data_IF_041159568849
#
_entry.id   IF_041159568849
#
_cell.length_a   1.000
_cell.length_b   1.000
_cell.length_c   1.000
_cell.angle_alpha   90.00
_cell.angle_beta   90.00
_cell.angle_gamma   90.00
#
_symmetry.space_group_name_H-M   'P 1'
#
loop_
_entity.id
_entity.type
_entity.pdbx_description
1 polymer ?
#
# COMPACT_ATOMS: atom_id res chain seq x y z
N UNK A 1 -44.60 -61.97 -41.83
CA UNK A 1 -44.17 -62.72 -40.48
C UNK A 1 -44.44 -61.89 -39.00
N UNK A 2 -45.96 -61.88 -38.45
CA UNK A 2 -46.10 -61.91 -37.06
C UNK A 2 -45.16 -61.17 -35.97
N UNK A 3 -45.50 -60.30 -35.52
CA UNK A 3 -46.38 -60.33 -34.28
C UNK A 3 -45.81 -61.08 -33.07
N UNK A 4 -45.84 -60.67 -31.48
CA UNK A 4 -45.77 -59.35 -30.65
C UNK A 4 -45.23 -59.49 -29.12
N UNK A 5 -45.07 -59.20 -28.22
CA UNK A 5 -45.44 -58.58 -26.73
C UNK A 5 -45.14 -59.96 -25.51
N UNK A 6 -44.85 -58.89 -24.99
CA UNK A 6 -45.47 -59.23 -23.28
C UNK A 6 -44.37 -59.18 -22.13
N UNK A 7 -44.61 -58.28 -20.76
CA UNK A 7 -45.24 -57.83 -20.37
C UNK A 7 -45.37 -57.25 -18.99
N UNK A 8 -45.18 -56.48 -18.52
CA UNK A 8 -46.04 -55.08 -17.57
C UNK A 8 -46.79 -55.81 -16.00
N UNK A 9 -46.14 -55.28 -15.32
CA UNK A 9 -45.98 -54.53 -14.13
C UNK A 9 -47.51 -55.36 -12.81
N UNK A 10 -46.93 -55.47 -11.97
CA UNK A 10 -48.01 -55.02 -10.21
C UNK A 10 -47.33 -54.27 -9.31
N UNK A 11 -48.03 -53.43 -8.52
CA UNK A 11 -48.26 -52.76 -7.49
C UNK A 11 -48.95 -53.63 -6.63
N UNK A 12 -48.27 -53.89 -5.10
CA UNK A 12 -49.02 -53.74 -3.77
C UNK A 12 -48.56 -53.71 -2.84
N UNK A 13 -49.24 -52.58 -1.97
CA UNK A 13 -48.72 -52.72 -0.25
C UNK A 13 -50.15 -53.41 0.54
N UNK A 14 -49.57 -54.09 1.48
CA UNK A 14 -50.58 -53.63 2.48
C UNK A 14 -50.10 -53.26 4.12
N UNK A 15 -49.80 -52.57 4.78
CA UNK A 15 -50.60 -52.19 6.58
C UNK A 15 -49.78 -52.79 7.38
N UNK A 16 -50.02 -51.74 8.42
CA UNK A 16 -48.86 -51.77 10.15
C UNK A 16 -49.04 -52.85 11.22
N UNK A 17 -48.27 -53.07 12.10
CA UNK A 17 -48.97 -53.77 13.55
C UNK A 17 -48.08 -52.71 14.39
N UNK A 18 -48.21 -52.68 15.85
CA UNK A 18 -47.75 -51.98 16.91
C UNK A 18 -47.94 -53.26 17.89
N UNK A 19 -46.80 -53.34 19.01
CA UNK A 19 -47.27 -53.27 19.94
C UNK A 19 -45.80 -53.79 20.80
N UNK A 20 -45.61 -53.23 22.61
CA UNK A 20 -44.58 -53.61 23.00
C UNK A 20 -43.70 -53.20 23.35
N UNK A 21 -42.60 -52.64 24.16
CA UNK A 21 -43.11 -52.38 25.77
C UNK A 21 -42.00 -53.19 26.86
N UNK A 22 -40.93 -52.48 27.33
CA UNK A 22 -40.55 -52.63 28.66
C UNK A 22 -39.40 -51.76 29.06
N UNK A 23 -39.78 -51.02 29.72
CA UNK A 23 -38.91 -50.24 30.95
C UNK A 23 -38.12 -51.04 31.61
N UNK A 24 -36.92 -50.39 31.95
CA UNK A 24 -36.33 -50.45 33.31
C UNK A 24 -34.78 -49.47 33.50
N UNK A 25 -34.62 -48.68 34.38
CA UNK A 25 -33.85 -48.09 35.25
C UNK A 25 -32.78 -47.01 34.74
N UNK A 26 -32.75 -45.89 34.72
CA UNK A 26 -31.77 -44.66 35.23
C UNK A 26 -30.83 -45.39 36.52
N UNK A 27 -29.37 -44.56 36.14
CA UNK A 27 -29.16 -43.61 37.17
C UNK A 27 -28.74 -42.17 36.62
N UNK A 28 -28.84 -41.65 37.21
CA UNK A 28 -28.09 -39.82 36.39
C UNK A 28 -26.95 -40.12 36.64
N UNK A 29 -26.21 -39.31 36.29
CA UNK A 29 -24.50 -38.41 36.21
C UNK A 29 -24.30 -37.44 35.11
N UNK A 30 -24.63 -36.50 35.57
CA UNK A 30 -23.92 -34.79 35.42
C UNK A 30 -23.27 -34.52 34.11
N UNK A 31 -23.34 -34.21 33.06
CA UNK A 31 -22.59 -33.38 32.54
C UNK A 31 -21.12 -32.88 31.75
N UNK A 32 -20.81 -32.92 30.63
CA UNK A 32 -20.35 -31.75 30.51
C UNK A 32 -20.71 -31.48 28.92
N UNK A 33 -20.82 -30.61 28.64
CA UNK A 33 -20.85 -29.22 27.43
C UNK A 33 -19.93 -30.04 26.29
N UNK A 34 -20.70 -29.59 25.27
CA UNK A 34 -20.51 -29.92 24.05
C UNK A 34 -19.54 -28.84 23.46
N UNK A 35 -17.78 -29.11 23.40
CA UNK A 35 -17.37 -28.28 23.06
C UNK A 35 -16.75 -28.52 21.65
N UNK A 36 -17.57 -27.46 20.62
CA UNK A 36 -17.04 -26.75 20.01
C UNK A 36 -15.33 -26.50 19.77
N UNK A 37 -15.12 -26.77 18.68
CA UNK A 37 -13.66 -26.34 18.37
C UNK A 37 -13.63 -24.58 18.89
N UNK A 38 -12.78 -24.27 19.69
CA UNK A 38 -12.73 -23.07 19.98
C UNK A 38 -11.67 -22.23 19.00
N UNK A 39 -12.03 -21.85 17.64
CA UNK A 39 -10.43 -21.58 17.47
C UNK A 39 -9.94 -20.83 18.36
N UNK A 40 -8.54 -20.64 18.87
CA UNK A 40 -8.14 -19.52 19.39
C UNK A 40 -7.69 -18.32 18.65
N UNK A 41 -8.36 -17.34 18.28
CA UNK A 41 -8.63 -16.33 18.32
C UNK A 41 -7.95 -15.06 18.80
N UNK A 42 -6.74 -15.43 19.38
CA UNK A 42 -5.63 -14.80 20.60
C UNK A 42 -4.97 -14.17 20.14
N UNK A 43 -3.94 -14.54 19.43
CA UNK A 43 -2.99 -14.09 18.87
C UNK A 43 -2.77 -13.40 17.85
N UNK A 44 -3.89 -12.98 17.08
CA UNK A 44 -4.29 -12.25 15.29
C UNK A 44 -4.78 -10.92 16.17
N UNK A 45 -5.57 -11.17 17.43
CA UNK A 45 -6.37 -9.82 17.61
C UNK A 45 -5.12 -8.79 18.21
N UNK A 46 -4.20 -9.19 19.27
CA UNK A 46 -3.60 -8.34 19.00
C UNK A 46 -2.56 -7.71 18.43
N UNK A 47 -2.43 -7.68 17.08
CA UNK A 47 -1.88 -6.82 16.29
C UNK A 47 -2.74 -6.01 15.30
N UNK A 48 -3.95 -6.30 15.76
CA UNK A 48 -5.34 -5.53 14.71
C UNK A 48 -5.82 -3.91 15.50
N UNK A 49 -5.33 -4.01 16.71
CA UNK A 49 -6.10 -3.03 17.65
C UNK A 49 -5.15 -1.76 18.28
N UNK A 50 -4.36 -1.03 17.35
CA UNK A 50 -4.38 0.78 17.86
C UNK A 50 -4.56 1.55 16.79
N UNK A 51 -5.70 1.15 16.46
CA UNK A 51 -6.08 2.93 15.21
C UNK A 51 -7.31 3.02 15.96
N UNK A 52 -7.98 2.57 17.17
CA UNK A 52 -9.22 3.31 17.81
C UNK A 52 -8.55 2.90 19.45
N UNK A 53 -9.05 4.62 19.85
CA UNK A 53 -8.43 4.59 21.37
C UNK A 53 -6.74 5.24 21.96
N UNK A 54 -7.12 5.88 22.85
CA UNK A 54 -7.55 6.98 23.59
C UNK A 54 -6.70 8.17 24.46
N UNK A 55 -6.09 9.50 23.41
CA UNK A 55 -5.55 10.10 24.38
C UNK A 55 -5.62 11.60 23.94
N UNK A 56 -6.72 11.94 23.09
CA UNK A 56 -6.96 13.54 22.37
C UNK A 56 -8.12 14.24 23.12
N UNK A 57 -8.91 13.45 23.86
CA UNK A 57 -10.26 13.79 24.66
C UNK A 57 -10.04 14.73 25.82
N UNK A 58 -9.45 15.82 25.87
CA UNK A 58 -9.56 16.83 26.67
C UNK A 58 -9.83 18.27 25.89
N UNK A 59 -11.43 18.58 25.80
CA UNK A 59 -12.28 19.51 25.23
C UNK A 59 -12.02 20.88 25.90
N UNK A 60 -11.64 21.74 25.29
CA UNK A 60 -12.22 23.36 25.50
C UNK A 60 -13.30 22.92 24.97
N UNK A 61 -13.80 24.56 25.60
CA UNK A 61 -15.43 24.81 25.75
C UNK A 61 -15.17 25.35 23.75
N UNK A 62 -16.52 24.74 23.53
CA UNK A 62 -16.93 25.10 22.05
C UNK A 62 -17.73 26.70 21.76
N UNK A 63 -17.21 27.48 21.41
CA UNK A 63 -18.16 28.49 20.87
C UNK A 63 -16.74 29.58 20.28
N UNK A 64 -15.21 29.47 20.73
CA UNK A 64 -14.21 30.80 20.23
C UNK A 64 -13.61 29.74 19.64
N UNK A 65 -13.18 28.27 19.54
CA UNK A 65 -12.20 27.42 18.94
C UNK A 65 -12.06 27.30 17.57
N UNK A 66 -13.36 27.55 16.55
CA UNK A 66 -13.85 27.21 15.93
C UNK A 66 -13.35 27.78 14.04
N UNK A 67 -12.15 28.96 14.67
CA UNK A 67 -12.20 29.96 13.45
C UNK A 67 -10.54 29.77 13.71
N UNK A 68 -9.82 28.89 13.95
CA UNK A 68 -8.24 28.62 14.03
C UNK A 68 -8.26 27.56 12.89
N UNK A 69 -8.55 28.18 11.80
CA UNK A 69 -8.64 27.68 10.08
C UNK A 69 -7.71 26.74 9.24
N UNK A 70 -8.70 25.68 8.14
CA UNK A 70 -8.25 24.78 7.18
C UNK A 70 -6.71 24.87 7.24
N UNK A 71 -6.56 26.16 7.19
CA UNK A 71 -4.79 26.01 6.66
C UNK A 71 -3.54 25.62 7.45
N UNK A 72 -4.12 25.89 8.96
CA UNK A 72 -3.02 25.49 10.06
C UNK A 72 -3.53 24.08 9.87
N UNK A 73 -4.04 23.32 9.31
CA UNK A 73 -4.59 21.66 9.69
C UNK A 73 -3.60 21.31 8.08
N UNK A 74 -4.01 21.98 6.85
CA UNK A 74 -3.05 21.83 5.71
C UNK A 74 -1.54 21.80 5.63
N UNK A 75 -1.07 22.79 6.86
CA UNK A 75 0.09 23.10 7.03
C UNK A 75 1.11 22.40 8.13
N UNK A 76 0.32 21.49 8.80
CA UNK A 76 0.32 20.89 9.50
C UNK A 76 0.88 20.90 11.15
N UNK A 77 0.77 22.30 11.46
CA UNK A 77 0.93 22.88 12.36
C UNK A 77 0.69 22.53 14.02
N UNK A 78 -0.10 21.50 14.28
CA UNK A 78 -0.61 20.72 14.91
C UNK A 78 0.95 19.46 15.15
N UNK A 79 1.21 19.20 14.29
CA UNK A 79 2.17 17.97 14.06
C UNK A 79 3.65 18.30 14.73
N UNK A 80 3.85 19.60 14.57
CA UNK A 80 5.06 20.19 15.07
C UNK A 80 5.33 20.16 17.26
N UNK A 81 4.46 19.59 17.70
CA UNK A 81 5.03 19.19 19.36
C UNK A 81 5.39 17.89 19.42
N UNK A 82 6.47 18.33 20.02
CA UNK A 82 7.69 17.59 20.39
C UNK A 82 7.05 15.71 21.01
N UNK A 83 7.07 14.92 20.14
CA UNK A 83 6.39 13.97 20.47
C UNK A 83 5.46 12.75 19.48
N UNK A 84 5.27 14.07 18.96
CA UNK A 84 3.28 13.69 17.86
C UNK A 84 4.37 12.67 17.21
N UNK A 85 3.62 12.28 16.37
CA UNK A 85 3.66 10.68 15.73
C UNK A 85 4.53 10.78 14.13
N UNK A 86 4.62 11.98 13.98
CA UNK A 86 4.86 12.32 12.78
C UNK A 86 6.82 12.17 12.66
N UNK A 87 7.53 12.32 13.89
CA UNK A 87 8.97 12.38 14.04
C UNK A 87 9.03 10.50 13.68
N UNK A 88 8.28 9.71 14.74
CA UNK A 88 8.11 8.26 14.89
C UNK A 88 8.40 8.18 13.12
N UNK A 89 7.12 8.26 12.60
CA UNK A 89 6.53 7.90 11.14
C UNK A 89 7.81 8.19 10.20
N UNK A 90 8.40 9.19 10.36
CA UNK A 90 9.73 9.85 9.56
C UNK A 90 10.87 8.85 9.38
N UNK A 91 11.31 8.83 11.10
CA UNK A 91 12.28 7.40 11.33
C UNK A 91 12.13 6.14 10.42
N UNK A 92 10.60 5.75 10.49
CA UNK A 92 9.94 4.82 9.25
C UNK A 92 10.54 4.96 8.00
N UNK A 93 9.91 5.98 7.53
CA UNK A 93 10.22 6.30 6.38
C UNK A 93 11.79 6.56 5.71
N UNK A 94 12.81 6.43 6.85
CA UNK A 94 14.36 7.18 6.88
C UNK A 94 14.66 5.67 6.90
N UNK A 95 14.36 4.98 7.56
CA UNK A 95 14.84 3.65 7.84
C UNK A 95 14.27 2.51 6.69
N UNK A 96 12.87 1.92 6.65
CA UNK A 96 12.34 1.84 5.32
C UNK A 96 13.33 1.85 4.02
N UNK A 97 13.22 3.09 3.76
CA UNK A 97 13.72 3.56 2.56
C UNK A 97 14.98 3.01 2.58
N UNK A 98 15.94 3.34 3.39
CA UNK A 98 17.09 2.75 3.70
C UNK A 98 17.50 1.65 2.95
N UNK A 99 16.85 0.58 4.09
CA UNK A 99 16.85 -0.97 3.62
C UNK A 99 16.44 -1.62 1.97
N UNK A 100 15.31 -0.72 1.92
CA UNK A 100 14.50 -1.01 0.81
C UNK A 100 15.62 -0.46 -0.66
N UNK A 101 16.36 0.48 -0.52
CA UNK A 101 16.94 0.86 -1.86
C UNK A 101 18.37 0.18 -1.58
N UNK A 102 18.98 -0.44 -0.50
CA UNK A 102 19.89 -1.38 -0.31
C UNK A 102 19.70 -2.72 -0.49
N UNK A 103 17.97 -3.11 -0.90
CA UNK A 103 18.12 -4.51 -1.30
C UNK A 103 17.81 -4.57 -2.69
N UNK A 104 17.21 -3.21 -3.33
CA UNK A 104 17.18 -2.95 -4.60
C UNK A 104 17.94 -3.10 -4.80
N UNK A 105 19.21 -2.53 -4.96
CA UNK A 105 20.34 -2.67 -5.61
C UNK A 105 21.26 -3.73 -6.06
N UNK A 106 20.73 -4.33 -4.52
CA UNK A 106 20.86 -6.04 -4.58
C UNK A 106 20.63 -6.97 -5.87
N UNK A 107 19.25 -6.19 -5.90
CA UNK A 107 18.47 -7.32 -6.78
C UNK A 107 19.16 -6.77 -8.51
N UNK A 108 19.17 -5.63 -8.79
CA UNK A 108 19.30 -4.96 -9.90
C UNK A 108 20.83 -5.39 -10.16
N UNK A 109 21.64 -5.23 -9.20
CA UNK A 109 22.92 -5.76 -9.61
C UNK A 109 23.40 -7.32 -9.38
N UNK A 110 22.31 -8.40 -8.85
CA UNK A 110 22.10 -9.75 -8.75
C UNK A 110 21.74 -10.09 -10.55
N UNK A 111 20.95 -9.01 -10.86
CA UNK A 111 19.91 -9.53 -12.37
C UNK A 111 21.22 -9.00 -13.20
N UNK A 112 22.31 -7.77 -13.44
CA UNK A 112 23.41 -7.02 -14.28
C UNK A 112 24.48 -8.45 -14.23
N UNK A 113 24.92 -9.02 -12.81
CA UNK A 113 26.09 -9.75 -12.87
C UNK A 113 25.90 -10.99 -13.38
N UNK A 114 25.25 -11.90 -12.65
CA UNK A 114 24.95 -13.27 -12.67
C UNK A 114 24.51 -13.83 -14.42
N UNK A 115 24.16 -12.36 -15.14
CA UNK A 115 23.58 -12.75 -16.94
C UNK A 115 22.68 -13.74 -17.09
N UNK A 116 22.31 -15.09 -16.27
CA UNK A 116 22.15 -16.15 -16.53
C UNK A 116 20.15 -16.20 -16.36
N UNK A 117 19.42 -15.22 -15.92
CA UNK A 117 17.93 -14.98 -16.67
C UNK A 117 17.81 -14.79 -17.89
N UNK A 118 16.99 -15.63 -18.36
CA UNK A 118 16.98 -15.51 -20.05
C UNK A 118 16.08 -14.57 -19.83
N UNK A 119 15.57 -13.52 -19.17
CA UNK A 119 15.08 -12.61 -18.99
C UNK A 119 14.96 -11.34 -17.82
N UNK A 120 16.08 -10.85 -17.79
CA UNK A 120 16.03 -10.03 -16.65
C UNK A 120 14.99 -9.08 -15.71
N UNK A 121 14.20 -8.24 -16.85
CA UNK A 121 13.24 -7.84 -16.29
C UNK A 121 12.19 -8.58 -15.87
N UNK A 122 12.36 -9.39 -16.14
CA UNK A 122 10.83 -10.37 -15.71
C UNK A 122 11.06 -11.01 -14.28
N UNK A 123 12.22 -11.27 -14.07
CA UNK A 123 12.74 -11.50 -12.48
C UNK A 123 12.68 -10.53 -11.39
N UNK A 124 13.34 -9.39 -12.05
CA UNK A 124 13.45 -8.22 -11.31
C UNK A 124 12.35 -7.31 -11.13
N UNK A 125 11.18 -7.29 -12.05
CA UNK A 125 9.75 -6.98 -11.91
C UNK A 125 9.02 -7.66 -10.54
N UNK A 126 8.91 -9.79 -10.69
CA UNK A 126 8.83 -10.12 -9.59
C UNK A 126 9.13 -9.76 -8.36
N UNK A 127 10.21 -9.99 -8.35
CA UNK A 127 11.37 -9.57 -6.73
C UNK A 127 10.77 -8.24 -6.21
N UNK A 128 11.16 -7.16 -7.22
CA UNK A 128 10.86 -5.95 -6.80
C UNK A 128 8.91 -6.05 -5.97
N UNK A 129 8.03 -6.58 -6.64
CA UNK A 129 6.95 -6.90 -6.51
C UNK A 129 6.68 -7.16 -5.07
N UNK A 130 7.26 -8.12 -4.95
CA UNK A 130 7.32 -8.82 -3.72
C UNK A 130 8.28 -7.71 -2.39
N UNK A 131 9.35 -7.30 -3.08
CA UNK A 131 10.23 -6.29 -1.72
C UNK A 131 9.16 -5.46 -1.58
N UNK A 132 8.57 -4.55 -2.46
CA UNK A 132 7.49 -3.28 -1.70
C UNK A 132 6.42 -3.87 -1.13
N UNK A 133 6.10 -4.78 -1.42
CA UNK A 133 4.83 -5.65 -1.18
C UNK A 133 4.71 -5.57 0.49
N UNK A 134 6.02 -6.33 1.41
CA UNK A 134 6.30 -6.59 2.27
C UNK A 134 6.69 -5.07 2.70
N UNK A 135 7.66 -4.43 1.95
CA UNK A 135 8.17 -3.19 2.98
C UNK A 135 6.65 -2.00 3.24
N UNK A 136 5.83 -2.11 2.00
CA UNK A 136 4.80 -1.55 2.81
C UNK A 136 3.93 -2.09 3.48
N UNK A 137 3.75 -3.26 3.56
CA UNK A 137 2.99 -4.13 4.52
C UNK A 137 3.47 -4.15 5.99
N UNK A 138 4.96 -3.73 6.40
CA UNK A 138 5.28 -3.43 7.88
C UNK A 138 5.25 -2.01 7.84
N UNK A 139 5.47 -0.95 7.20
CA UNK A 139 5.43 0.54 7.12
C UNK A 139 4.41 0.85 7.23
N UNK A 140 3.04 0.93 6.66
CA UNK A 140 1.97 1.16 6.67
C UNK A 140 1.70 1.43 7.96
N UNK A 141 1.07 0.61 8.74
CA UNK A 141 0.66 1.13 10.25
C UNK A 141 1.34 2.26 10.91
N UNK A 142 2.65 2.47 11.31
CA UNK A 142 3.39 3.39 11.78
C UNK A 142 3.76 4.63 11.08
N UNK A 143 3.67 4.65 9.43
CA UNK A 143 4.21 6.00 8.72
C UNK A 143 3.20 5.90 7.51
N UNK A 144 2.40 5.17 7.35
CA UNK A 144 1.42 5.36 6.31
C UNK A 144 2.03 4.62 4.98
N UNK A 145 3.49 3.99 5.17
CA UNK A 145 4.74 3.09 4.16
C UNK A 145 4.27 4.12 2.99
N UNK A 146 5.12 4.86 2.75
CA UNK A 146 4.93 5.34 1.55
C UNK A 146 6.41 4.91 0.94
N UNK A 147 7.43 5.71 1.31
CA UNK A 147 8.64 4.75 0.97
C UNK A 147 8.90 5.41 -0.07
N UNK A 148 8.50 6.65 -0.72
CA UNK A 148 8.71 7.21 -2.17
C UNK A 148 8.05 8.43 -2.12
N UNK A 149 8.93 9.80 -2.74
CA UNK A 149 8.28 10.88 -2.71
C UNK A 149 7.70 11.31 -3.34
N UNK A 150 7.31 10.50 -4.55
CA UNK A 150 6.24 10.82 -5.55
C UNK A 150 4.51 9.94 -4.75
N UNK A 151 4.84 8.99 -3.47
CA UNK A 151 3.63 8.89 -3.22
C UNK A 151 3.27 9.85 -1.74
N UNK A 152 4.83 10.61 -0.96
CA UNK A 152 4.41 11.66 -0.26
C UNK A 152 3.71 12.69 -1.01
N UNK A 153 4.02 12.74 -2.04
CA UNK A 153 3.70 14.10 -3.02
C UNK A 153 2.15 13.74 -3.16
N UNK A 154 1.45 12.67 -4.05
CA UNK A 154 0.49 12.70 -4.63
C UNK A 154 -0.63 12.77 -2.83
N UNK A 155 -0.17 11.56 -2.25
CA UNK A 155 -0.96 12.15 -0.75
C UNK A 155 -0.99 13.78 0.15
N UNK A 156 -0.20 14.52 -0.48
CA UNK A 156 -0.21 15.98 -0.18
C UNK A 156 -0.84 16.34 -1.08
N UNK A 157 -1.18 16.33 -2.44
CA UNK A 157 -1.80 17.34 -3.21
C UNK A 157 -3.52 16.37 -2.94
N UNK A 158 -3.93 15.12 -2.25
CA UNK A 158 -5.06 15.33 -2.31
C UNK A 158 -4.93 15.22 -1.20
N UNK A 159 -4.63 16.13 -0.36
CA UNK A 159 -5.07 16.32 0.93
C UNK A 159 -5.11 15.09 2.41
N UNK A 160 -4.40 13.73 2.06
CA UNK A 160 -4.07 12.91 3.10
C UNK A 160 -2.68 12.97 3.89
N UNK A 161 -1.75 13.77 3.83
CA UNK A 161 -0.82 14.13 4.05
C UNK A 161 -0.47 15.79 4.51
N UNK A 162 -0.22 16.16 5.84
CA UNK A 162 0.31 17.48 5.65
C UNK A 162 1.44 18.57 4.88
N UNK A 163 1.24 19.43 5.13
CA UNK A 163 2.58 20.02 4.13
C UNK A 163 4.02 19.71 5.44
N UNK A 164 4.03 19.72 6.60
CA UNK A 164 4.51 19.43 7.34
C UNK A 164 5.67 18.49 7.26
N UNK A 165 4.19 16.75 7.53
CA UNK A 165 4.81 15.75 7.44
C UNK A 165 5.52 15.23 6.06
N UNK A 166 4.60 15.79 4.61
CA UNK A 166 5.18 15.78 3.51
C UNK A 166 6.78 16.23 3.69
N UNK A 167 6.93 17.36 4.15
CA UNK A 167 8.70 17.84 4.51
C UNK A 167 9.44 16.73 4.91
N UNK A 168 9.04 16.57 6.05
CA UNK A 168 9.93 15.50 6.78
C UNK A 168 10.04 14.19 5.75
N UNK A 169 8.79 13.49 5.39
CA UNK A 169 8.82 12.37 4.95
C UNK A 169 9.83 12.42 3.26
N UNK A 170 9.69 13.09 2.67
CA UNK A 170 10.77 13.99 1.33
C UNK A 170 11.99 13.97 1.95
N UNK A 171 12.26 14.47 3.04
CA UNK A 171 13.52 14.54 3.27
C UNK A 171 14.08 13.00 4.02
N UNK A 172 13.08 12.78 4.98
CA UNK A 172 13.66 10.88 5.63
C UNK A 172 13.54 10.32 4.33
N UNK A 173 13.30 10.28 3.53
CA UNK A 173 13.03 8.92 1.85
C UNK A 173 14.37 9.15 1.18
N UNK A 174 14.54 10.59 1.15
CA UNK A 174 16.04 10.93 0.42
C UNK A 174 16.94 10.65 0.94
N UNK A 175 17.49 10.93 2.27
CA UNK A 175 18.55 10.46 3.35
C UNK A 175 18.52 9.12 3.32
N UNK A 176 17.37 8.32 3.98
CA UNK A 176 17.24 7.02 3.50
C UNK A 176 17.97 6.59 2.12
N UNK A 177 17.42 6.65 1.05
CA UNK A 177 18.06 6.48 -0.02
C UNK A 177 19.41 6.22 -0.34
N UNK A 178 19.93 7.58 0.11
CA UNK A 178 21.50 7.75 0.23
C UNK A 178 22.13 6.42 0.74
N UNK A 179 21.25 6.72 2.25
CA UNK A 179 22.20 6.05 2.85
C UNK A 179 21.87 4.28 2.25
N UNK A 180 21.21 4.01 2.28
CA UNK A 180 20.95 2.50 1.81
C UNK A 180 22.14 2.38 0.72
N UNK A 181 22.49 3.19 -0.41
CA UNK A 181 22.89 2.74 -1.67
C UNK A 181 24.63 3.09 -0.94
N UNK A 182 24.78 4.22 0.06
CA UNK A 182 26.56 4.16 0.73
C UNK A 182 26.44 3.29 1.64
N UNK A 183 25.74 1.92 2.04
CA UNK A 183 25.91 1.14 2.36
C UNK A 183 25.99 -0.15 1.97
N UNK A 184 25.33 -0.02 0.95
CA UNK A 184 25.86 -0.93 -0.35
C UNK A 184 26.82 -0.66 -0.93
N UNK A 185 27.58 0.48 -1.41
CA UNK A 185 28.75 0.63 -1.70
C UNK A 185 29.77 -0.15 -0.52
N UNK A 186 29.73 0.19 0.63
CA UNK A 186 30.26 0.03 1.66
C UNK A 186 30.78 -1.61 1.51
N UNK A 187 29.41 -2.35 1.73
CA UNK A 187 29.74 -3.63 2.04
C UNK A 187 29.62 -4.32 0.37
N UNK A 188 30.45 -3.75 -0.57
CA UNK A 188 30.98 -4.29 -1.93
C UNK A 188 32.29 -4.25 -1.47
N UNK A 189 32.80 -3.07 -1.09
CA UNK A 189 33.76 -2.86 -0.69
C UNK A 189 34.35 -1.36 -0.95
N UNK A 190 34.32 -0.64 -0.34
CA UNK A 190 34.60 1.24 -0.49
C UNK A 190 35.70 1.16 -1.33
N UNK A 191 36.82 0.77 -1.44
CA UNK A 191 37.83 1.00 -1.91
C UNK A 191 38.05 0.04 -3.00
N UNK A 192 37.94 -0.68 -3.94
CA UNK A 192 38.00 -1.75 -4.50
C UNK A 192 37.64 -1.56 -6.24
N UNK A 193 37.33 0.12 -6.25
CA UNK A 193 37.41 0.39 -7.20
C UNK A 193 35.79 1.16 -7.76
N UNK A 194 36.11 2.05 -9.46
CA UNK A 194 34.86 2.74 -9.45
C UNK A 194 33.82 1.53 -10.09
N UNK A 195 33.01 1.49 -8.80
CA UNK A 195 31.53 0.66 -9.69
C UNK A 195 30.80 1.24 -10.79
N UNK A 196 30.75 0.54 -11.78
CA UNK A 196 29.66 0.90 -13.01
C UNK A 196 28.35 1.69 -12.06
N UNK A 197 27.39 2.48 -13.29
CA UNK A 197 26.15 3.18 -12.65
C UNK A 197 25.20 1.87 -13.01
N UNK A 198 25.24 0.60 -14.07
CA UNK A 198 24.60 -0.29 -13.95
C UNK A 198 24.92 -1.53 -12.39
N UNK A 199 26.13 -1.51 -12.02
CA UNK A 199 26.26 -2.41 -10.79
C UNK A 199 25.36 -1.63 -9.49
N UNK A 200 25.27 -0.28 -9.49
CA UNK A 200 24.96 0.32 -8.17
C UNK A 200 23.63 0.78 -8.73
N UNK A 201 22.93 0.32 -10.01
CA UNK A 201 21.35 0.96 -10.14
C UNK A 201 21.32 2.22 -10.02
N UNK A 202 21.86 2.71 -10.82
CA UNK A 202 22.04 4.35 -11.10
C UNK A 202 21.03 4.67 -12.02
N UNK A 203 20.04 5.25 -12.09
CA UNK A 203 18.51 5.45 -12.92
C UNK A 203 19.62 5.98 -14.24
N UNK A 204 19.00 5.52 -15.29
CA UNK A 204 19.84 5.82 -16.78
C UNK A 204 18.64 6.07 -17.64
N UNK A 205 18.46 7.05 -18.73
CA UNK A 205 17.66 6.96 -20.03
C UNK A 205 17.92 5.85 -20.87
N UNK A 206 19.14 4.80 -20.86
CA UNK A 206 19.35 4.26 -21.91
C UNK A 206 19.70 5.31 -23.17
N UNK A 207 19.21 4.65 -24.56
CA UNK A 207 19.17 5.89 -25.61
C UNK A 207 17.96 6.61 -25.52
N UNK A 208 17.22 6.80 -24.71
CA UNK A 208 15.71 7.67 -24.51
C UNK A 208 16.61 9.18 -24.82
N UNK A 209 15.64 10.18 -25.56
CA UNK A 209 15.67 11.20 -25.30
C UNK A 209 15.48 11.57 -24.02
N UNK A 210 15.94 13.01 -23.65
CA UNK A 210 15.22 13.79 -22.09
C UNK A 210 13.92 14.11 -22.17
N UNK A 211 13.52 14.23 -23.40
CA UNK A 211 11.98 14.41 -23.19
C UNK A 211 10.84 13.05 -23.53
N UNK A 212 11.54 12.15 -24.03
CA UNK A 212 11.10 10.85 -23.59
C UNK A 212 11.08 10.05 -22.41
N UNK A 213 12.01 9.99 -21.57
CA UNK A 213 12.15 9.70 -20.78
C UNK A 213 11.76 10.61 -19.49
N UNK A 214 11.33 11.61 -19.77
CA UNK A 214 10.52 12.57 -19.13
C UNK A 214 9.30 12.18 -19.11
N UNK A 215 8.42 12.18 -20.47
CA UNK A 215 7.23 11.47 -20.75
C UNK A 215 7.22 10.17 -20.03
N UNK A 216 7.97 9.10 -20.18
CA UNK A 216 7.89 7.66 -19.44
C UNK A 216 8.06 7.39 -18.21
N UNK A 217 8.56 8.74 -17.24
CA UNK A 217 8.69 8.73 -15.97
C UNK A 217 7.10 9.14 -15.47
N UNK A 218 6.85 10.52 -16.05
CA UNK A 218 5.61 10.96 -15.73
C UNK A 218 4.46 9.45 -15.56
N UNK A 219 4.30 9.11 -16.79
CA UNK A 219 3.15 7.48 -16.94
C UNK A 219 3.65 6.50 -16.27
N UNK A 220 4.83 6.34 -15.94
CA UNK A 220 4.85 5.17 -15.47
C UNK A 220 4.50 5.14 -13.75
N UNK A 221 5.19 6.37 -13.03
CA UNK A 221 4.67 6.86 -11.92
C UNK A 221 3.21 6.84 -11.60
N UNK A 222 2.29 7.83 -13.09
CA UNK A 222 0.78 7.74 -12.77
C UNK A 222 0.04 6.23 -12.84
N UNK A 223 1.10 5.14 -13.64
CA UNK A 223 0.00 3.95 -13.17
C UNK A 223 -0.02 3.56 -12.14
N UNK A 224 1.65 3.87 -11.11
CA UNK A 224 2.08 3.50 -9.86
C UNK A 224 0.85 4.12 -8.91
N UNK A 225 0.84 5.38 -8.83
CA UNK A 225 0.26 5.95 -8.00
C UNK A 225 -1.40 5.77 -8.23
N UNK A 226 -1.93 5.94 -9.72
CA UNK A 226 -3.26 4.85 -10.05
C UNK A 226 -4.14 3.88 -9.49
N UNK A 227 -2.80 3.01 -9.11
CA UNK A 227 -3.59 1.53 -8.33
C UNK A 227 -3.44 1.84 -7.01
N UNK A 228 -2.34 2.82 -6.54
CA UNK A 228 -2.09 3.18 -5.28
C UNK A 228 -3.26 3.62 -4.70
N UNK A 229 -3.66 4.80 -5.50
CA UNK A 229 -4.89 5.41 -5.07
C UNK A 229 -6.47 4.97 -5.38
N UNK A 230 -6.62 3.92 -5.91
CA UNK A 230 -7.44 3.10 -6.06
C UNK A 230 -7.69 1.98 -5.31
N UNK A 231 -6.81 1.59 -4.45
CA UNK A 231 -6.86 0.55 -3.67
C UNK A 231 -6.72 0.71 -2.21
N UNK A 232 -6.39 1.89 -1.75
CA UNK A 232 -5.55 2.28 -0.93
C UNK A 232 -6.45 3.57 -0.17
N UNK A 233 -6.51 4.44 -1.22
CA UNK A 233 -6.95 5.66 -0.78
C UNK A 233 -8.34 5.85 -0.91
N UNK A 234 -9.16 4.85 -1.91
CA UNK A 234 -10.35 4.70 -2.47
C UNK A 234 -11.07 3.87 -1.02
N UNK A 235 -12.41 4.75 -0.35
CA UNK A 235 -12.62 3.83 0.81
C UNK A 235 -13.69 3.25 0.48
N UNK A 236 -13.87 2.76 -0.59
CA UNK A 236 -14.44 1.52 -0.96
C UNK A 236 -13.42 0.03 -1.01
N UNK A 237 -12.80 0.29 -1.39
CA UNK A 237 -11.37 -0.41 -1.57
C UNK A 237 -10.72 -0.45 -0.60
N UNK A 238 -10.52 0.59 -0.09
CA UNK A 238 -10.03 0.33 1.57
C UNK A 238 -10.71 -0.76 2.94
N UNK A 239 -12.09 -0.55 1.98
CA UNK A 239 -12.75 -1.77 3.18
C UNK A 239 -13.23 -2.87 2.78
N UNK A 240 -12.87 -3.54 1.80
CA UNK A 240 -12.88 -4.67 1.17
C UNK A 240 -11.39 -5.15 0.65
N UNK A 241 -10.09 -4.59 0.21
CA UNK A 241 -8.90 -4.80 0.40
C UNK A 241 -8.15 -4.60 1.74
N UNK A 242 -8.24 -3.58 2.22
CA UNK A 242 -7.61 -3.49 3.29
C UNK A 242 -6.15 -3.11 3.24
N UNK A 243 -6.10 -2.92 4.72
CA UNK A 243 -4.41 -2.63 5.14
C UNK A 243 -3.73 -4.34 4.46
N UNK A 244 -4.45 -5.70 4.31
CA UNK A 244 -4.14 -6.66 3.70
C UNK A 244 -3.45 -6.90 2.37
N UNK A 245 -4.04 -6.67 1.28
CA UNK A 245 -4.20 -6.86 -0.06
C UNK A 245 -3.54 -5.25 -0.55
N UNK A 246 -4.17 -3.86 -0.20
CA UNK A 246 -3.50 -3.46 -0.94
C UNK A 246 -1.74 -3.10 -0.92
N UNK A 247 -1.26 -3.84 -0.11
CA UNK A 247 0.47 -3.68 0.11
C UNK A 247 1.01 -4.30 -1.93
N UNK A 248 0.21 -5.67 -2.10
CA UNK A 248 0.27 -6.75 -2.47
C UNK A 248 0.06 -6.14 -4.43
N UNK A 249 -1.06 -5.23 -3.94
CA UNK A 249 -1.79 -4.88 -5.51
C UNK A 249 -0.26 -3.50 -5.80
N UNK A 250 -0.03 -2.86 -5.03
CA UNK A 250 0.84 -1.42 -5.32
C UNK A 250 2.05 -2.24 -5.22
N UNK A 251 2.90 -3.25 -4.60
CA UNK A 251 4.06 -3.75 -5.11
C UNK A 251 3.98 -4.77 -6.45
N UNK A 252 2.40 -5.47 -6.71
CA UNK A 252 2.46 -6.04 -8.22
C UNK A 252 2.25 -4.64 -9.06
N UNK A 253 2.03 -4.17 -8.99
CA UNK A 253 2.04 -2.80 -10.21
C UNK A 253 3.06 -2.16 -10.08
N UNK A 254 4.44 -1.64 -9.16
CA UNK A 254 5.12 -1.85 -9.28
C UNK A 254 6.17 -2.32 -10.47
N UNK A 255 6.58 -3.82 -9.79
CA UNK A 255 6.99 -4.99 -10.35
C UNK A 255 5.82 -5.43 -12.32
N UNK A 256 5.27 -4.93 -12.87
CA UNK A 256 4.96 -4.66 -14.19
C UNK A 256 5.14 -3.84 -14.72
N UNK A 257 5.38 -2.45 -13.91
CA UNK A 257 5.76 -0.87 -14.80
C UNK A 257 7.65 -1.75 -14.74
N UNK A 258 8.51 -2.38 -13.46
CA UNK A 258 9.77 -2.51 -13.72
C UNK A 258 10.33 -3.41 -15.35
N UNK A 259 8.97 -4.50 -15.32
CA UNK A 259 9.12 -5.06 -16.28
C UNK A 259 8.61 -4.54 -18.08
N UNK A 260 7.38 -3.62 -17.60
CA UNK A 260 7.57 -3.40 -19.45
C UNK A 260 8.15 -2.18 -19.21
N UNK A 261 8.31 -1.13 -18.72
CA UNK A 261 9.35 -0.33 -18.73
C UNK A 261 10.67 -0.30 -19.09
N UNK A 262 11.29 -1.61 -19.14
CA UNK A 262 12.70 -2.22 -19.65
C UNK A 262 12.69 -2.21 -21.29
N UNK A 263 11.24 -2.16 -22.25
CA UNK A 263 11.32 -2.90 -23.30
C UNK A 263 11.08 -1.18 -24.03
N UNK A 264 10.99 -0.07 -23.28
CA UNK A 264 11.07 1.05 -24.33
C UNK A 264 12.22 2.05 -24.64
N UNK A 265 13.08 1.49 -24.18
CA UNK A 265 14.40 1.67 -25.29
C UNK A 265 15.15 0.32 -25.51
N UNK A 266 15.46 0.98 -26.99
CA UNK A 266 16.08 0.05 -28.09
C UNK A 266 17.38 -1.05 -27.21
N UNK A 267 18.32 -0.08 -26.79
CA UNK A 267 19.28 -0.44 -26.22
C UNK A 267 18.51 -0.87 -24.20
N UNK A 268 19.66 -1.88 -23.85
CA UNK A 268 19.60 -1.72 -22.66
C UNK A 268 20.02 -0.57 -21.87
N UNK A 269 19.22 0.17 -20.68
CA UNK A 269 19.60 1.08 -19.91
C UNK A 269 18.52 1.64 -19.66
N UNK A 270 17.46 2.03 -19.83
CA UNK A 270 15.98 2.68 -19.38
C UNK A 270 15.27 1.54 -18.32
N UNK A 271 15.15 1.65 -16.90
CA UNK A 271 14.13 1.26 -16.42
C UNK A 271 13.16 2.47 -15.52
N UNK A 272 11.89 2.15 -15.54
CA UNK A 272 11.07 3.59 -15.01
C UNK A 272 11.38 3.38 -13.35
N UNK A 273 12.04 4.67 -13.21
CA UNK A 273 12.47 4.92 -11.64
C UNK A 273 11.43 5.33 -10.95
N UNK A 274 10.49 6.13 -10.79
CA UNK A 274 9.22 6.37 -10.21
C UNK A 274 9.31 6.74 -9.20
N UNK A 275 10.37 6.56 -8.34
CA UNK A 275 10.97 7.12 -6.98
C UNK A 275 12.34 7.78 -7.06
N UNK A 276 12.25 9.31 -6.93
CA UNK A 276 13.25 9.97 -6.82
C UNK A 276 14.65 9.53 -5.78
N UNK A 277 13.82 8.86 -4.29
CA UNK A 277 15.02 8.15 -3.42
C UNK A 277 15.87 7.10 -3.99
N UNK A 278 15.16 6.07 -4.84
CA UNK A 278 15.63 5.07 -5.51
C UNK A 278 16.83 5.62 -6.47
N UNK A 279 16.59 6.85 -7.20
CA UNK A 279 17.08 7.54 -8.26
C UNK A 279 18.42 7.97 -7.95
N UNK A 280 18.13 9.15 -6.96
CA UNK A 280 19.16 9.84 -6.50
C UNK A 280 20.31 8.87 -5.32
N UNK A 281 20.11 8.20 -4.54
CA UNK A 281 20.98 7.93 -3.54
C UNK A 281 22.05 6.71 -4.48
N UNK A 282 21.67 5.66 -5.37
CA UNK A 282 23.14 5.36 -6.07
C UNK A 282 23.38 6.15 -6.67
N UNK A 283 22.94 7.23 -7.13
CA UNK A 283 24.04 8.46 -8.26
C UNK A 283 25.37 9.07 -6.91
N UNK A 284 24.33 9.42 -5.91
CA UNK A 284 25.47 10.14 -4.88
C UNK A 284 26.60 9.24 -4.35
N UNK A 285 25.72 7.72 -4.17
CA UNK A 285 26.93 6.95 -3.88
C UNK A 285 28.03 6.37 -4.73
N UNK A 286 27.65 6.72 -6.18
CA UNK A 286 28.53 5.87 -7.41
C UNK A 286 29.76 7.51 -7.12
N UNK A 287 28.95 8.90 -6.91
CA UNK A 287 29.69 9.97 -6.60
C UNK A 287 29.47 10.34 -7.68
N UNK A 288 28.60 10.29 -8.45
CA UNK A 288 28.41 10.48 -10.02
C UNK A 288 26.93 11.23 -10.11
N UNK A 289 26.66 12.25 -10.30
CA UNK A 289 25.00 12.75 -10.02
C UNK A 289 24.97 13.06 -11.42
N UNK A 290 24.05 12.64 -12.38
CA UNK A 290 23.82 13.30 -13.98
C UNK A 290 22.82 14.30 -13.76
N UNK A 291 23.35 15.39 -14.72
CA UNK A 291 22.52 16.61 -14.97
C UNK A 291 21.11 16.08 -15.19
N UNK A 292 20.84 15.30 -15.63
CA UNK A 292 18.92 14.54 -15.85
C UNK A 292 18.55 13.94 -14.91
N UNK A 293 19.45 14.06 -13.75
CA UNK A 293 18.79 13.50 -12.82
C UNK A 293 17.46 13.79 -12.03
N UNK A 294 17.19 15.37 -12.11
CA UNK A 294 16.04 16.20 -12.31
C UNK A 294 14.54 15.27 -12.68
N UNK A 295 14.91 14.95 -13.60
CA UNK A 295 13.85 14.05 -14.90
C UNK A 295 13.16 13.23 -13.62
N UNK A 296 14.11 12.27 -13.15
CA UNK A 296 12.96 11.46 -11.94
C UNK A 296 12.84 12.28 -10.96
N UNK A 297 12.93 13.07 -10.77
CA UNK A 297 11.66 14.15 -9.27
C UNK A 297 10.67 14.69 -10.25
N UNK A 298 10.93 15.81 -11.62
CA UNK A 298 9.95 16.40 -11.79
C UNK A 298 8.90 15.20 -12.43
N UNK A 299 9.60 14.59 -13.16
CA UNK A 299 8.18 13.68 -13.85
C UNK A 299 7.36 13.32 -12.87
N UNK A 300 7.81 12.21 -11.81
CA UNK A 300 6.98 11.57 -10.67
C UNK A 300 6.42 12.79 -9.83
N UNK A 301 7.05 13.89 -9.46
CA UNK A 301 5.88 15.06 -9.21
C UNK A 301 4.58 15.79 -10.24
N UNK A 302 4.87 15.69 -11.73
CA UNK A 302 3.70 16.15 -12.37
C UNK A 302 2.79 14.90 -12.71
N UNK A 303 3.51 13.61 -12.25
CA UNK A 303 2.40 12.54 -12.21
C UNK A 303 1.60 12.55 -10.78
N UNK A 304 1.96 13.26 -9.57
CA UNK A 304 1.16 13.04 -8.43
C UNK A 304 0.35 14.32 -8.76
N UNK A 305 0.43 15.19 -9.56
CA UNK A 305 -0.15 16.67 -9.35
C UNK A 305 -1.40 15.94 -10.39
N UNK A 306 -1.19 15.45 -11.92
CA UNK A 306 -2.37 15.11 -12.71
C UNK A 306 -2.83 13.89 -12.15
N UNK A 307 -2.59 13.04 -10.61
CA UNK A 307 -3.30 11.88 -10.34
C UNK A 307 -4.51 12.49 -9.22
N UNK A 308 -3.89 13.85 -8.79
CA UNK A 308 -4.08 14.18 -7.45
C UNK A 308 -5.93 15.45 -8.31
N UNK A 309 -5.52 16.05 -9.75
CA UNK A 309 -6.58 16.16 -10.46
C UNK A 309 -7.83 14.99 -10.58
N UNK A 310 -7.31 14.13 -11.28
CA UNK A 310 -7.92 13.39 -11.38
C UNK A 310 -8.98 12.39 -10.34
N UNK A 311 -7.94 12.13 -9.30
CA UNK A 311 -8.72 12.07 -7.87
C UNK A 311 -9.95 12.76 -7.19
N UNK A 312 -9.32 14.21 -7.47
CA UNK A 312 -10.40 15.35 -6.75
C UNK A 312 -11.14 15.51 -7.90
N UNK A 313 -11.25 15.11 -8.92
CA UNK A 313 -12.18 15.95 -10.07
C UNK A 313 -13.34 14.52 -10.66
N UNK A 314 -12.98 13.14 -10.33
CA UNK A 314 -13.45 11.69 -10.23
C UNK A 314 -13.69 11.23 -8.79
N UNK A 315 -14.21 11.72 -7.95
CA UNK A 315 -14.44 11.07 -6.57
C UNK A 315 -14.61 9.63 -5.92
N UNK A 316 -14.38 8.78 -5.16
CA UNK A 316 -14.93 7.47 -4.72
C UNK A 316 -16.28 7.75 -4.59
N UNK A 317 -16.49 8.72 -4.33
CA UNK A 317 -18.11 9.35 -3.54
C UNK A 317 -19.18 10.03 -5.27
N UNK A 318 -17.95 10.23 -5.81
CA UNK A 318 -18.86 11.37 -7.29
C UNK A 318 -21.01 11.43 -6.91
N UNK A 319 -21.29 9.31 -6.31
CA UNK A 319 -23.04 9.93 -6.45
C UNK A 319 -23.53 9.96 -5.18
N UNK A 320 -22.79 9.77 -4.15
CA UNK A 320 -23.47 10.71 -2.53
C UNK A 320 -23.08 11.92 -2.55
N UNK A 321 -22.14 12.58 -2.40
CA UNK A 321 -21.81 13.81 -2.18
C UNK A 321 -21.35 15.09 -3.48
N UNK A 322 -21.40 14.46 -4.05
CA UNK A 322 -21.33 14.74 -5.48
C UNK A 322 -19.65 16.29 -5.88
N UNK A 323 -19.30 15.82 -4.91
CA UNK A 323 -17.36 16.63 -4.46
C UNK A 323 -16.59 15.86 -3.81
N UNK A 324 -15.71 16.19 -3.73
CA UNK A 324 -14.50 15.47 -3.37
C UNK A 324 -14.29 16.13 -1.90
N UNK A 325 -14.10 15.71 -0.73
CA UNK A 325 -13.58 16.44 0.92
C UNK A 325 -12.53 15.62 1.16
N UNK A 326 -11.30 16.70 0.87
CA UNK A 326 -9.74 16.39 1.26
C UNK A 326 -10.25 16.22 2.67
N UNK A 327 -9.40 14.54 3.44
CA UNK A 327 -9.27 14.01 4.77
C UNK A 327 -8.90 14.90 5.51
N UNK A 328 -7.75 15.96 5.55
CA UNK A 328 -7.31 16.95 6.41
C UNK A 328 -8.61 17.84 6.71
N UNK A 329 -8.91 17.88 5.36
CA UNK A 329 -10.59 19.09 5.85
C UNK A 329 -11.52 18.35 6.57
N UNK A 330 -11.96 17.40 6.49
CA UNK A 330 -13.50 17.06 7.14
C UNK A 330 -13.27 16.68 8.58
N UNK A 331 -13.81 17.54 9.64
CA UNK A 331 -14.06 17.53 11.31
C UNK A 331 -14.97 15.83 10.96
N UNK A 332 -14.05 15.05 11.53
CA UNK A 332 -14.83 14.06 12.41
C UNK A 332 -16.55 14.22 12.40
N UNK A 333 -17.17 13.21 11.93
CA UNK A 333 -18.35 13.73 12.55
C UNK A 333 -18.88 13.87 13.92
N UNK A 334 -19.68 14.81 14.29
CA UNK A 334 -20.31 14.93 15.38
C UNK A 334 -20.45 13.65 16.00
N UNK A 335 -20.22 13.22 17.44
CA UNK A 335 -20.87 12.02 18.10
C UNK A 335 -22.81 11.78 17.97
N UNK A 336 -22.93 13.17 17.64
CA UNK A 336 -24.55 12.87 17.89
C UNK A 336 -25.02 12.54 16.48
N UNK A 337 -24.69 12.08 15.18
CA UNK A 337 -25.31 12.05 13.81
C UNK A 337 -25.07 10.02 14.48
N UNK A 338 -24.34 9.69 14.58
CA UNK A 338 -24.08 8.10 15.30
C UNK A 338 -24.95 7.72 16.02
N UNK A 339 -25.48 8.63 17.39
CA UNK A 339 -26.44 8.75 17.95
C UNK A 339 -28.05 8.04 17.40
N UNK A 340 -27.81 9.47 16.49
CA UNK A 340 -29.67 9.21 16.16
C UNK A 340 -29.79 8.15 15.17
N UNK A 341 -28.89 7.20 14.56
CA UNK A 341 -29.03 6.03 13.05
C UNK A 341 -28.71 4.72 14.27
N UNK A 342 -28.28 5.05 15.46
CA UNK A 342 -28.52 3.80 16.31
C UNK A 342 -29.94 3.47 17.07
N UNK A 343 -30.54 5.29 17.13
CA UNK A 343 -31.75 5.35 18.12
C UNK A 343 -32.86 4.70 17.11
N UNK A 344 -32.57 5.17 16.05
CA UNK A 344 -33.94 4.98 14.72
C UNK A 344 -33.72 3.32 14.37
N UNK A 345 -33.10 2.46 14.54
CA UNK A 345 -33.28 0.93 14.35
C UNK A 345 -33.08 0.41 15.50
N UNK A 346 -33.31 0.93 16.54
CA UNK A 346 -33.99 -0.24 17.98
C UNK A 346 -35.68 -0.19 18.42
N UNK A 347 -36.28 1.22 17.84
CA UNK A 347 -37.57 1.23 17.52
C UNK A 347 -38.46 0.90 16.52
N UNK A 348 -38.57 -0.17 16.25
CA UNK A 348 -39.92 -1.20 15.70
C UNK A 348 -39.60 -2.40 15.69
#
# INVERSE_FOLDING_TARGET
MRHPTNGRVTDQRPSPVSLHGRSTNEPSMSEPDAVGPRYTGGLLRTWYSPLVESDVYASPSASSAARFTTLQQVLGAQEFRPGGGVYRGSLIELIGTCIFVYVHIGIVRAATLFGAFAYPPLIMGIVHAILLSLFIFTTAAPSGGHLNPSITLATTFTGHTTLFRCGMYLSAQIVGGILGAVLMRVSLGWHQGPFSDAEMAVCSFGSLSVGSAFMAEVVWTFALLFVAFGIAFDPRQAQLFGPIMAPVFIGTQLGINIFASASLSVEPGYVAGMNFAVCLGPAVAVGRVPATTWVYFLGPMVAAAVLAVVFISAPPHHAKHGFYRPPLLCSAPLVGELSEHALAQTGS
#
